data_IF_821541643588
#
_entry.id   IF_821541643588
#
_cell.length_a   1.000
_cell.length_b   1.000
_cell.length_c   1.000
_cell.angle_alpha   90.00
_cell.angle_beta   90.00
_cell.angle_gamma   90.00
#
_symmetry.space_group_name_H-M   'P 1'
#
loop_
_entity.id
_entity.type
_entity.pdbx_description
1 polymer ?
#
# COMPACT_ATOMS: atom_id res chain seq x y z
N UNK A 1 -20.43 33.70 19.17
CA UNK A 1 -19.94 32.79 19.93
C UNK A 1 -18.41 32.32 19.01
N UNK A 2 -17.09 32.69 19.42
CA UNK A 2 -16.46 32.14 18.70
C UNK A 2 -16.09 30.73 18.78
N UNK A 3 -16.24 30.19 17.62
CA UNK A 3 -16.00 28.52 17.30
C UNK A 3 -14.56 28.30 18.02
N UNK A 4 -14.68 27.77 18.90
CA UNK A 4 -13.30 26.92 19.80
C UNK A 4 -12.58 26.03 18.18
N UNK A 5 -11.57 26.21 18.36
CA UNK A 5 -10.64 25.95 17.32
C UNK A 5 -10.38 24.06 17.69
N UNK A 6 -9.64 23.41 16.75
CA UNK A 6 -10.07 21.71 17.19
C UNK A 6 -9.50 21.18 18.52
N UNK A 7 -7.74 22.23 18.61
CA UNK A 7 -7.36 22.06 19.86
C UNK A 7 -8.03 22.87 20.89
N UNK A 8 -8.75 23.70 21.25
CA UNK A 8 -9.94 24.16 22.02
C UNK A 8 -10.63 23.04 22.18
N UNK A 9 -11.42 22.43 21.09
CA UNK A 9 -12.32 21.69 21.34
C UNK A 9 -11.86 20.15 22.26
N UNK A 10 -10.72 20.19 21.98
CA UNK A 10 -9.96 18.86 22.91
C UNK A 10 -9.93 19.39 24.20
N UNK A 11 -9.65 20.46 24.35
CA UNK A 11 -9.66 20.60 25.77
C UNK A 11 -11.21 20.87 26.68
N UNK A 12 -11.50 21.55 25.78
CA UNK A 12 -13.27 21.33 26.02
C UNK A 12 -13.84 20.38 26.59
N UNK A 13 -13.39 19.27 25.46
CA UNK A 13 -14.28 17.64 25.68
C UNK A 13 -13.54 17.19 26.93
N UNK A 14 -12.69 17.22 27.62
CA UNK A 14 -11.76 16.52 28.33
C UNK A 14 -12.42 17.49 29.53
N UNK A 15 -12.35 19.18 29.67
CA UNK A 15 -13.20 19.73 30.29
C UNK A 15 -14.99 19.20 30.90
N UNK A 16 -15.39 19.07 29.48
CA UNK A 16 -17.13 18.34 30.02
C UNK A 16 -16.68 16.95 30.47
N UNK A 17 -15.92 16.25 30.12
CA UNK A 17 -16.18 14.80 30.52
C UNK A 17 -15.45 14.75 32.14
N UNK A 18 -14.93 15.27 32.84
CA UNK A 18 -14.23 15.70 34.09
C UNK A 18 -15.39 16.46 34.95
N UNK A 19 -16.00 17.41 34.30
CA UNK A 19 -16.42 18.38 35.20
C UNK A 19 -15.58 19.76 35.17
N UNK A 20 -14.40 19.73 35.22
CA UNK A 20 -13.05 19.83 35.64
C UNK A 20 -13.11 21.65 35.11
N UNK A 21 -12.40 22.79 36.01
CA UNK A 21 -12.29 23.85 35.35
C UNK A 21 -10.99 23.93 34.67
N UNK A 22 -10.32 25.04 33.97
CA UNK A 22 -9.11 25.22 33.74
C UNK A 22 -7.98 25.24 34.97
N UNK A 23 -8.39 25.53 36.12
CA UNK A 23 -7.62 25.29 37.53
C UNK A 23 -7.75 23.91 37.53
N UNK A 24 -8.18 22.81 37.33
CA UNK A 24 -8.40 21.91 37.90
C UNK A 24 -7.73 21.11 36.88
N UNK A 25 -7.40 21.49 35.79
CA UNK A 25 -6.53 20.51 34.30
C UNK A 25 -4.64 21.08 35.38
N UNK A 26 -4.52 22.75 35.80
CA UNK A 26 -3.46 22.96 36.16
C UNK A 26 -3.19 21.76 37.48
N UNK A 27 -4.02 21.27 38.30
CA UNK A 27 -3.81 20.77 39.51
C UNK A 27 -3.65 19.36 38.46
N UNK A 28 -4.53 18.84 37.38
CA UNK A 28 -3.87 17.92 36.71
C UNK A 28 -2.59 17.46 36.44
N UNK A 29 -2.23 18.75 36.14
CA UNK A 29 -1.12 18.22 35.47
C UNK A 29 0.35 18.37 36.62
N UNK A 30 0.03 19.17 37.63
CA UNK A 30 0.73 18.98 38.63
C UNK A 30 0.57 17.67 38.95
N UNK A 31 0.20 16.85 39.27
CA UNK A 31 -0.04 15.44 39.80
C UNK A 31 0.54 14.38 39.08
N UNK A 32 0.43 15.15 37.87
CA UNK A 32 1.37 13.82 36.57
C UNK A 32 2.50 14.45 36.37
N UNK A 33 3.26 14.95 37.16
CA UNK A 33 4.41 15.79 37.49
C UNK A 33 4.86 16.89 36.38
N UNK A 34 3.73 17.40 36.00
CA UNK A 34 4.27 18.26 34.69
C UNK A 34 3.80 20.22 35.29
N UNK A 35 4.62 21.08 34.61
CA UNK A 35 4.35 22.27 35.05
C UNK A 35 3.72 22.83 34.25
N UNK A 36 2.45 23.40 34.05
CA UNK A 36 1.56 24.15 32.99
C UNK A 36 0.41 24.60 33.32
N UNK A 37 0.16 26.44 33.75
CA UNK A 37 -0.61 26.94 34.37
C UNK A 37 -1.62 26.97 33.67
N UNK A 38 -2.79 27.27 34.67
CA UNK A 38 -4.37 27.54 34.21
C UNK A 38 -4.40 28.71 33.11
N UNK A 39 -3.34 29.73 32.94
CA UNK A 39 -3.71 30.32 31.89
C UNK A 39 -2.91 30.16 30.46
N UNK A 40 -1.78 29.16 30.58
CA UNK A 40 -1.68 28.17 29.48
C UNK A 40 -2.84 27.37 28.62
N UNK A 41 -3.65 26.59 29.78
CA UNK A 41 -5.09 25.88 29.25
C UNK A 41 -5.79 26.85 28.58
N UNK A 42 -6.09 27.98 29.36
CA UNK A 42 -6.95 29.23 28.82
C UNK A 42 -6.37 29.45 27.52
N UNK A 43 -5.89 30.13 27.54
CA UNK A 43 -4.81 30.67 25.93
C UNK A 43 -5.14 29.77 25.01
N UNK A 44 -4.50 28.39 25.30
CA UNK A 44 -4.39 27.15 24.62
C UNK A 44 -6.17 26.40 23.98
N UNK A 45 -6.84 26.67 24.77
CA UNK A 45 -8.60 26.64 24.32
C UNK A 45 -9.21 27.69 23.71
N UNK A 46 -8.49 29.00 23.53
CA UNK A 46 -9.48 30.42 22.90
C UNK A 46 -8.94 31.06 22.00
N UNK A 47 -7.48 31.30 22.52
CA UNK A 47 -6.84 32.27 21.54
C UNK A 47 -6.14 31.37 20.08
N UNK A 48 -5.86 32.24 18.79
CA UNK A 48 -5.28 31.23 17.58
C UNK A 48 -4.21 30.75 17.80
N UNK A 49 -4.16 29.16 17.66
CA UNK A 49 -2.71 28.97 17.96
C UNK A 49 -1.34 29.09 16.41
N UNK A 50 -0.70 29.47 16.86
CA UNK A 50 0.75 30.09 16.19
C UNK A 50 1.55 28.97 15.98
N UNK A 51 1.82 28.53 17.37
CA UNK A 51 2.45 27.91 17.77
C UNK A 51 2.71 26.93 18.66
N UNK A 52 2.76 25.42 19.06
CA UNK A 52 3.35 24.67 20.15
C UNK A 52 4.07 23.93 19.98
N UNK A 53 4.80 23.94 21.42
CA UNK A 53 5.78 23.37 22.12
C UNK A 53 5.64 21.60 22.23
N UNK A 54 6.63 21.09 21.82
CA UNK A 54 6.41 19.29 22.34
C UNK A 54 6.34 18.85 23.45
N UNK A 55 7.01 19.96 24.78
CA UNK A 55 6.33 19.79 26.04
C UNK A 55 4.81 19.83 26.47
N UNK A 56 4.51 20.93 25.86
CA UNK A 56 3.21 21.28 25.55
C UNK A 56 2.14 19.99 25.34
N UNK A 57 2.56 19.45 24.32
CA UNK A 57 1.88 18.31 23.63
C UNK A 57 1.92 17.20 24.69
N UNK A 58 3.18 17.01 24.95
CA UNK A 58 3.12 15.78 26.20
C UNK A 58 2.11 16.20 27.43
N UNK A 59 2.00 17.49 28.02
CA UNK A 59 1.27 17.63 29.19
C UNK A 59 -0.27 17.74 28.54
N UNK A 60 -0.30 18.37 27.42
CA UNK A 60 -1.87 18.33 27.29
C UNK A 60 -2.24 16.57 26.98
N UNK A 61 -1.53 16.09 26.42
CA UNK A 61 -1.78 14.12 26.10
C UNK A 61 -2.27 13.58 27.55
N UNK A 62 -0.92 14.03 28.58
CA UNK A 62 -1.15 13.12 29.47
C UNK A 62 -2.05 14.18 30.25
N UNK A 63 -2.85 15.33 30.34
CA UNK A 63 -3.59 15.76 31.38
C UNK A 63 -5.01 15.59 30.67
N UNK A 64 -5.11 15.24 29.49
CA UNK A 64 -6.49 15.35 29.10
C UNK A 64 -6.64 13.82 28.14
N UNK A 65 -6.11 12.68 28.79
CA UNK A 65 -5.68 11.08 28.42
C UNK A 65 -6.16 10.83 26.99
N UNK A 66 -5.02 11.88 26.16
CA UNK A 66 -5.44 11.10 24.54
C UNK A 66 -3.63 11.18 24.50
N UNK A 67 -3.75 10.35 23.01
CA UNK A 67 -2.34 10.74 22.51
C UNK A 67 -1.53 11.32 22.14
N UNK A 68 -0.74 11.87 21.99
CA UNK A 68 0.02 13.11 21.31
C UNK A 68 -0.19 13.41 20.48
N UNK A 69 -0.25 12.51 19.36
CA UNK A 69 -0.05 12.60 18.22
C UNK A 69 -2.02 13.12 17.86
N UNK A 70 -2.76 12.68 18.75
CA UNK A 70 -4.12 13.27 18.68
C UNK A 70 -4.04 14.73 19.08
N UNK A 71 -3.05 15.12 20.17
CA UNK A 71 -2.89 16.45 20.39
C UNK A 71 -2.25 17.42 19.62
N UNK A 72 -1.13 16.79 18.71
CA UNK A 72 -0.38 16.97 17.31
C UNK A 72 -0.98 17.61 16.33
N UNK A 73 -2.33 17.06 16.14
CA UNK A 73 -2.66 17.27 14.62
C UNK A 73 -3.60 18.13 15.08
N UNK A 74 -4.49 18.04 16.61
CA UNK A 74 -5.22 19.39 16.73
C UNK A 74 -4.54 20.59 17.02
N UNK A 75 -3.94 20.44 17.47
CA UNK A 75 -2.74 21.76 17.25
C UNK A 75 -2.45 22.22 15.70
N UNK A 76 -2.12 21.26 15.01
CA UNK A 76 -1.92 21.62 13.26
C UNK A 76 -2.60 22.20 12.74
N UNK A 77 -4.05 21.24 12.67
CA UNK A 77 -5.48 21.84 12.54
C UNK A 77 -5.66 23.29 12.98
N UNK A 78 -5.08 23.51 14.23
CA UNK A 78 -5.98 24.53 14.61
C UNK A 78 -4.66 25.96 14.23
N UNK A 79 -3.64 25.87 13.47
CA UNK A 79 -3.02 26.38 12.47
C UNK A 79 -3.43 26.56 11.31
N UNK A 80 -4.40 25.67 11.26
CA UNK A 80 -5.01 26.10 9.82
C UNK A 80 -4.51 24.86 8.77
N UNK A 81 -3.78 24.38 9.41
CA UNK A 81 -2.97 23.42 8.68
C UNK A 81 -4.43 22.03 8.34
N UNK A 82 -4.92 21.65 6.91
CA UNK A 82 -5.84 21.06 6.75
C UNK A 82 -4.41 19.53 6.86
N UNK A 83 -4.72 18.57 7.60
CA UNK A 83 -4.44 17.08 7.40
C UNK A 83 -5.60 16.46 7.20
N UNK A 84 -5.41 15.80 5.65
CA UNK A 84 -6.10 15.04 5.05
C UNK A 84 -5.71 13.85 5.72
N UNK A 85 -6.92 13.90 6.56
CA UNK A 85 -6.81 12.24 7.06
C UNK A 85 -7.17 10.83 5.99
N UNK A 86 -6.70 11.77 4.66
CA UNK A 86 -6.64 10.65 3.16
C UNK A 86 -5.46 9.57 4.26
N UNK A 87 -5.63 7.99 4.31
CA UNK A 87 -4.85 6.91 4.74
C UNK A 87 -3.90 7.12 3.63
N UNK A 88 -2.55 7.80 3.72
CA UNK A 88 -1.87 7.42 3.27
C UNK A 88 -1.74 6.37 2.19
N UNK A 89 -1.51 6.28 0.73
CA UNK A 89 -1.90 5.07 0.26
C UNK A 89 -0.68 3.58 0.30
N UNK A 90 -1.21 2.71 0.60
CA UNK A 90 -0.53 2.33 1.11
C UNK A 90 1.30 2.27 -0.13
N UNK A 91 1.43 2.72 -0.83
CA UNK A 91 2.13 3.16 -1.46
C UNK A 91 2.89 4.35 -0.89
N UNK A 92 2.20 5.23 -0.58
CA UNK A 92 2.71 6.84 0.45
C UNK A 92 3.38 6.57 1.43
N UNK A 93 2.74 5.24 2.30
CA UNK A 93 3.64 5.09 3.56
C UNK A 93 4.31 3.65 3.15
N UNK A 94 4.64 3.26 2.66
CA UNK A 94 5.80 2.36 2.05
C UNK A 94 7.13 3.71 1.78
N UNK A 95 6.94 4.29 0.65
CA UNK A 95 7.86 5.18 -0.16
C UNK A 95 8.19 6.06 1.19
N UNK A 96 7.67 6.48 2.33
CA UNK A 96 8.37 7.05 3.27
C UNK A 96 8.47 6.76 4.10
N UNK A 97 8.93 5.14 4.31
CA UNK A 97 8.98 4.13 5.06
C UNK A 97 10.70 4.19 5.41
N UNK A 98 11.49 4.36 6.26
CA UNK A 98 12.86 4.43 6.50
C UNK A 98 13.85 3.26 6.52
N UNK A 99 12.76 2.43 7.46
CA UNK A 99 13.31 1.17 8.00
C UNK A 99 13.50 -0.83 6.79
N UNK A 100 12.92 0.02 5.86
CA UNK A 100 12.88 -0.81 4.72
C UNK A 100 14.16 -0.89 3.51
N UNK A 101 14.74 -1.71 3.05
CA UNK A 101 15.69 -1.59 2.12
C UNK A 101 14.94 -1.09 0.67
N UNK A 102 15.84 -0.63 0.22
CA UNK A 102 15.36 -0.15 -1.19
C UNK A 102 14.69 -1.19 -2.03
N UNK A 103 15.24 -2.00 -2.12
CA UNK A 103 14.94 -4.19 -2.71
C UNK A 103 13.23 -3.89 -2.38
N UNK A 104 13.15 -4.31 -0.99
CA UNK A 104 11.91 -5.35 -0.36
C UNK A 104 10.65 -3.66 -0.49
N UNK A 105 11.16 -2.76 -0.38
CA UNK A 105 10.67 -1.81 -0.55
C UNK A 105 9.76 -1.54 -2.14
N UNK A 106 10.33 -1.61 -3.17
CA UNK A 106 10.55 -2.18 -4.38
C UNK A 106 9.54 -3.43 -4.79
N UNK A 107 9.97 -4.17 -3.89
CA UNK A 107 8.95 -6.01 -4.17
C UNK A 107 7.62 -5.29 -3.45
N UNK A 108 7.48 -5.35 -2.26
CA UNK A 108 6.07 -4.86 -1.93
C UNK A 108 4.99 -3.76 -2.48
N UNK A 109 5.61 -2.72 -3.20
CA UNK A 109 5.17 -1.77 -4.05
C UNK A 109 3.96 -2.97 -5.31
N UNK A 110 5.55 -3.23 -5.71
CA UNK A 110 4.84 -4.41 -6.79
C UNK A 110 3.79 -4.96 -6.61
N UNK A 111 3.55 -5.86 -5.13
CA UNK A 111 2.21 -6.49 -5.13
C UNK A 111 1.63 -5.73 -4.86
N UNK A 112 1.51 -4.86 -3.98
CA UNK A 112 0.52 -3.65 -3.93
C UNK A 112 -0.21 -3.22 -5.13
N UNK A 113 0.67 -3.05 -6.27
CA UNK A 113 -0.03 -2.73 -7.58
C UNK A 113 -0.66 -4.08 -8.29
N UNK A 114 -0.17 -4.94 -8.15
CA UNK A 114 -0.97 -6.03 -8.37
C UNK A 114 -2.37 -6.73 -8.23
N UNK A 115 -2.35 -6.41 -6.89
CA UNK A 115 -3.25 -6.64 -5.98
C UNK A 115 -4.61 -5.74 -6.47
N UNK A 116 -3.95 -4.40 -7.14
CA UNK A 116 -4.83 -3.13 -7.00
C UNK A 116 -5.64 -3.49 -9.17
N UNK A 117 -4.94 -4.54 -9.79
CA UNK A 117 -5.08 -4.31 -10.77
C UNK A 117 -6.56 -5.38 -11.08
N UNK A 118 -5.68 -6.35 -10.33
CA UNK A 118 -6.95 -7.59 -10.18
C UNK A 118 -8.02 -7.62 -9.75
N UNK A 119 -8.55 -6.40 -8.79
CA UNK A 119 -9.19 -5.71 -8.22
C UNK A 119 -10.39 -4.90 -8.90
N UNK A 120 -9.86 -4.61 -9.90
CA UNK A 120 -10.65 -3.25 -10.28
C UNK A 120 -11.49 -3.61 -12.20
N UNK A 121 -11.73 -4.95 -12.11
CA UNK A 121 -12.07 -5.51 -13.07
C UNK A 121 -13.76 -5.72 -13.41
N UNK A 122 -14.38 -5.46 -12.76
CA UNK A 122 -16.32 -6.00 -12.48
C UNK A 122 -17.20 -5.19 -11.84
N UNK A 123 -17.48 -3.62 -12.24
CA UNK A 123 -18.49 -3.23 -12.68
C UNK A 123 -18.57 -2.24 -14.19
N UNK A 124 -19.21 -2.95 -14.65
CA UNK A 124 -19.01 -2.54 -16.30
C UNK A 124 -20.74 -1.48 -15.94
N UNK A 125 -20.59 -0.53 -16.39
CA UNK A 125 -21.77 0.76 -16.87
C UNK A 125 -21.56 1.21 -17.82
N UNK A 126 -21.82 0.77 -18.85
CA UNK A 126 -21.56 1.13 -20.43
C UNK A 126 -22.93 2.28 -20.77
N UNK A 127 -22.89 3.74 -20.52
CA UNK A 127 -23.78 4.64 -20.68
C UNK A 127 -23.36 5.12 -22.74
N UNK A 128 -23.95 4.58 -23.26
CA UNK A 128 -24.12 5.49 -24.48
C UNK A 128 -25.30 4.99 -25.38
N UNK A 129 -25.88 5.59 -26.62
CA UNK A 129 -27.10 5.77 -26.94
C UNK A 129 -27.96 4.93 -28.04
N UNK A 130 -29.27 4.58 -28.05
CA UNK A 130 -30.00 4.00 -28.91
C UNK A 130 -30.28 4.62 -30.08
N UNK A 131 -30.22 3.57 -30.82
CA UNK A 131 -32.02 3.67 -31.82
C UNK A 131 -32.21 2.59 -31.77
N UNK A 132 -34.05 2.26 -31.99
CA UNK A 132 -35.00 1.93 -31.99
C UNK A 132 -34.94 0.33 -32.93
N UNK A 133 -35.12 -0.44 -32.23
CA UNK A 133 -36.47 -1.24 -32.87
C UNK A 133 -36.57 -2.88 -32.46
N UNK A 134 -37.80 -2.81 -31.42
CA UNK A 134 -38.54 -4.23 -31.72
C UNK A 134 -38.28 -5.16 -31.59
N UNK A 135 -37.96 -5.95 -30.21
CA UNK A 135 -38.54 -7.14 -30.06
C UNK A 135 -38.70 -8.66 -30.59
N UNK A 136 -38.52 -9.71 -29.82
CA UNK A 136 -37.93 -10.57 -28.77
C UNK A 136 -37.36 -11.80 -29.70
N UNK A 137 -36.68 -12.77 -28.39
CA UNK A 137 -35.09 -12.99 -28.38
C UNK A 137 -35.13 -14.13 -29.01
N UNK A 138 -33.60 -15.13 -29.40
CA UNK A 138 -32.93 -15.93 -29.58
C UNK A 138 -31.79 -15.66 -28.60
N UNK A 139 -31.57 -17.08 -28.16
CA UNK A 139 -30.53 -17.90 -27.40
C UNK A 139 -29.31 -17.48 -28.24
N UNK A 140 -28.29 -17.28 -28.09
CA UNK A 140 -26.82 -18.12 -28.32
C UNK A 140 -26.14 -16.84 -28.21
N UNK A 141 -24.87 -17.20 -26.82
CA UNK A 141 -23.22 -16.48 -27.57
C UNK A 141 -22.26 -16.49 -29.26
N UNK A 142 -22.28 -15.51 -29.13
CA UNK A 142 -20.97 -15.57 -30.39
C UNK A 142 -20.28 -14.90 -30.11
N UNK A 143 -18.88 -14.90 -29.95
CA UNK A 143 -17.89 -14.41 -29.71
C UNK A 143 -17.13 -12.73 -30.67
N UNK A 144 -16.92 -11.91 -30.23
CA UNK A 144 -16.76 -10.48 -30.91
C UNK A 144 -14.93 -11.11 -31.53
N UNK A 145 -15.63 -11.28 -33.11
CA UNK A 145 -14.29 -11.53 -34.27
C UNK A 145 -12.91 -10.82 -33.97
N UNK A 146 -12.16 -11.51 -33.35
CA UNK A 146 -10.80 -10.58 -33.57
C UNK A 146 -10.64 -10.15 -34.65
N UNK A 147 -10.31 -8.93 -34.36
CA UNK A 147 -9.88 -7.59 -35.58
C UNK A 147 -8.29 -7.60 -35.65
N UNK A 148 -8.11 -8.93 -36.73
CA UNK A 148 -6.27 -8.54 -36.89
C UNK A 148 -5.73 -7.54 -37.76
N UNK A 149 -5.82 -6.47 -37.06
CA UNK A 149 -4.46 -5.27 -37.57
C UNK A 149 -3.06 -6.11 -38.00
N UNK A 150 -3.03 -5.23 -39.46
CA UNK A 150 -1.79 -5.89 -39.83
C UNK A 150 -0.58 -4.65 -39.20
N UNK A 151 0.61 -5.63 -38.45
CA UNK A 151 1.30 -5.41 -37.23
C UNK A 151 1.81 -5.55 -36.45
N UNK A 152 1.31 -6.51 -35.87
CA UNK A 152 1.48 -8.12 -35.36
C UNK A 152 2.86 -8.91 -35.89
N UNK A 153 4.15 -8.53 -35.90
CA UNK A 153 4.57 -9.61 -35.70
C UNK A 153 4.79 -10.86 -35.11
N UNK A 154 4.10 -11.66 -35.37
CA UNK A 154 3.78 -12.97 -35.01
C UNK A 154 4.94 -13.98 -36.14
N UNK A 155 6.22 -13.66 -36.11
CA UNK A 155 7.17 -14.68 -36.74
C UNK A 155 6.23 -16.40 -37.36
N UNK A 156 6.48 -16.37 -38.20
CA UNK A 156 6.04 -17.56 -38.36
C UNK A 156 6.12 -18.86 -38.03
N UNK A 157 7.18 -19.03 -37.13
CA UNK A 157 8.01 -19.98 -36.52
C UNK A 157 7.42 -20.86 -34.96
N UNK A 158 7.03 -19.81 -34.32
CA UNK A 158 6.52 -19.69 -33.46
C UNK A 158 5.17 -19.49 -33.10
N UNK A 159 4.30 -19.59 -33.74
CA UNK A 159 2.66 -19.65 -33.38
C UNK A 159 2.34 -20.81 -32.67
N UNK A 160 1.70 -20.79 -31.46
CA UNK A 160 0.74 -21.54 -30.87
C UNK A 160 -0.62 -21.50 -31.58
N UNK A 161 -0.20 -22.80 -32.32
CA UNK A 161 -1.64 -23.61 -32.86
C UNK A 161 -2.34 -24.01 -31.85
N UNK A 162 -3.60 -23.35 -31.66
CA UNK A 162 -4.35 -24.31 -30.93
C UNK A 162 -5.12 -25.41 -31.77
N UNK A 163 -4.74 -26.60 -31.69
CA UNK A 163 -5.46 -28.07 -32.18
C UNK A 163 -6.64 -28.31 -31.32
N UNK A 164 -7.64 -28.40 -32.03
CA UNK A 164 -8.91 -28.83 -31.14
C UNK A 164 -9.71 -29.87 -32.31
N UNK A 165 -10.21 -31.08 -31.16
CA UNK A 165 -10.63 -32.03 -31.87
C UNK A 165 -9.86 -33.40 -32.42
N UNK A 166 -10.36 -33.93 -34.00
CA UNK A 166 -9.72 -34.70 -34.57
C UNK A 166 -8.42 -34.41 -34.83
N UNK A 167 -8.42 -33.26 -35.33
CA UNK A 167 -6.85 -32.88 -35.38
C UNK A 167 -5.39 -33.20 -34.82
N UNK A 168 -5.91 -33.08 -33.36
CA UNK A 168 -5.01 -33.10 -32.33
C UNK A 168 -4.58 -34.99 -32.34
N UNK A 169 -5.32 -35.85 -32.72
CA UNK A 169 -5.18 -37.12 -32.82
C UNK A 169 -4.43 -37.53 -33.75
N UNK A 170 -3.95 -36.36 -34.83
CA UNK A 170 -3.01 -36.89 -35.48
C UNK A 170 -1.87 -36.46 -35.43
N UNK A 171 -1.85 -35.89 -34.58
CA UNK A 171 -0.52 -35.42 -33.88
C UNK A 171 0.56 -36.64 -33.31
N UNK A 172 1.88 -37.05 -33.86
CA UNK A 172 2.51 -38.08 -33.61
C UNK A 172 3.14 -37.70 -31.77
N UNK A 173 2.41 -38.02 -30.59
CA UNK A 173 2.98 -38.36 -29.30
C UNK A 173 4.55 -38.26 -29.81
N UNK A 174 5.49 -37.62 -29.16
CA UNK A 174 6.63 -37.42 -28.90
C UNK A 174 7.29 -38.29 -28.15
N UNK A 175 7.91 -39.54 -28.68
CA UNK A 175 8.42 -40.31 -27.18
C UNK A 175 8.56 -39.77 -26.22
N UNK A 176 8.83 -40.56 -25.16
CA UNK A 176 8.25 -40.49 -23.81
C UNK A 176 9.92 -39.84 -23.18
N UNK A 177 10.87 -40.66 -24.12
CA UNK A 177 12.43 -40.50 -23.75
C UNK A 177 12.50 -38.35 -24.21
N UNK A 178 12.07 -38.01 -25.08
CA UNK A 178 11.83 -36.58 -25.37
C UNK A 178 11.08 -35.82 -24.55
N UNK A 179 10.32 -36.17 -23.53
CA UNK A 179 9.67 -35.13 -22.59
C UNK A 179 10.83 -34.47 -21.69
N UNK A 180 10.34 -33.38 -21.06
CA UNK A 180 10.97 -32.28 -20.47
C UNK A 180 11.01 -33.24 -19.00
N UNK A 181 10.22 -33.95 -18.60
CA UNK A 181 10.01 -34.61 -17.38
C UNK A 181 10.71 -36.12 -17.46
N UNK A 182 11.61 -36.32 -18.57
CA UNK A 182 12.13 -37.36 -18.56
C UNK A 182 13.47 -37.17 -17.65
N UNK A 183 13.81 -38.44 -16.53
CA UNK A 183 15.03 -38.29 -16.18
C UNK A 183 16.60 -38.38 -16.93
N UNK A 184 16.21 -38.11 -17.91
CA UNK A 184 17.88 -38.26 -19.31
C UNK A 184 17.47 -36.53 -19.75
N UNK A 185 16.98 -35.97 -19.28
CA UNK A 185 16.35 -34.53 -20.26
C UNK A 185 16.91 -33.53 -19.51
N UNK A 186 17.55 -32.93 -19.32
CA UNK A 186 18.44 -31.69 -18.91
C UNK A 186 17.89 -30.57 -19.06
N UNK A 187 17.32 -29.98 -18.21
CA UNK A 187 16.07 -28.71 -18.09
C UNK A 187 17.18 -27.38 -18.63
N UNK A 188 16.59 -26.43 -18.90
CA UNK A 188 17.99 -25.11 -19.78
C UNK A 188 18.34 -24.81 -18.69
N UNK A 189 18.00 -24.65 -17.17
CA UNK A 189 18.08 -24.52 -15.90
C UNK A 189 19.27 -24.93 -15.59
N UNK A 190 19.43 -26.55 -15.59
CA UNK A 190 20.46 -27.73 -14.91
C UNK A 190 21.72 -27.20 -15.93
N UNK A 191 21.19 -27.03 -17.72
CA UNK A 191 22.54 -26.76 -18.38
C UNK A 191 23.06 -25.53 -18.16
N UNK A 192 22.43 -24.33 -17.51
CA UNK A 192 23.23 -23.31 -17.20
C UNK A 192 24.04 -23.38 -16.05
N UNK A 193 23.09 -24.37 -15.31
CA UNK A 193 24.44 -24.23 -13.48
C UNK A 193 25.56 -25.06 -13.90
N UNK A 194 25.29 -26.23 -14.98
CA UNK A 194 26.63 -26.97 -15.29
C UNK A 194 27.62 -25.96 -16.05
N UNK A 195 27.41 -25.07 -16.99
CA UNK A 195 28.04 -24.09 -17.68
C UNK A 195 28.38 -23.25 -16.74
N UNK A 196 28.24 -22.52 -15.84
CA UNK A 196 28.90 -21.97 -14.90
C UNK A 196 29.25 -21.97 -13.74
N UNK A 197 28.95 -23.64 -13.58
CA UNK A 197 30.44 -24.18 -12.21
C UNK A 197 31.74 -24.46 -12.70
N UNK A 198 32.43 -23.36 -12.71
CA UNK A 198 33.85 -23.45 -12.23
C UNK A 198 33.77 -21.68 -12.02
N UNK A 199 34.83 -21.68 -10.70
CA UNK A 199 36.00 -22.25 -10.23
C UNK A 199 36.14 -21.33 -8.79
N UNK A 200 35.50 -22.61 -8.00
CA UNK A 200 36.23 -22.75 -6.31
C UNK A 200 37.49 -22.96 -6.41
N UNK A 201 38.65 -22.80 -6.91
CA UNK A 201 40.12 -23.20 -6.22
C UNK A 201 40.48 -23.18 -4.85
N UNK A 202 39.96 -24.02 -4.03
CA UNK A 202 40.05 -23.74 -2.63
C UNK A 202 41.70 -23.65 -2.75
N UNK A 203 42.38 -22.34 -2.57
CA UNK A 203 43.62 -21.69 -2.03
C UNK A 203 43.42 -22.34 -0.13
N UNK A 204 44.27 -23.90 -0.40
CA UNK A 204 44.66 -23.75 0.90
C UNK A 204 45.94 -22.67 1.55
N UNK A 205 45.51 -21.89 2.57
CA UNK A 205 46.60 -21.54 3.24
C UNK A 205 47.78 -22.33 4.26
N UNK A 206 48.68 -22.21 4.12
CA UNK A 206 49.58 -23.05 4.69
C UNK A 206 49.93 -22.26 6.04
N UNK A 207 49.67 -22.55 7.36
CA UNK A 207 49.73 -21.96 8.59
C UNK A 207 51.52 -21.75 8.95
N UNK A 208 51.66 -20.46 9.37
CA UNK A 208 52.93 -19.94 9.48
C UNK A 208 52.81 -20.51 11.07
N UNK A 209 53.05 -21.40 11.88
CA UNK A 209 53.59 -21.31 13.68
C UNK A 209 55.54 -20.94 13.82
N UNK A 210 54.98 -20.11 14.94
CA UNK A 210 55.90 -19.77 15.59
C UNK A 210 56.96 -17.94 15.52
#
# INVERSE_FOLDING_TARGET
>A
MNELHPLGKLIQAAQDREGWSTRDLERAAERKGHSMKHSNFSRLKIEPVIAIKASQIQVLASVLGVSEQAVAMAAIESMGVQLDSTSASLEDSLRNTTDLSNRDQRLILSLAAAMRDTGSGSIGQDDSPRPDNDTPPRLRAVAPTSNTRPGQKTETDYGITELHGDEARNISVPPREQLAAHPKVKTRREQLDEETSEHHVENQDPGYDL
#
